data_IF_279730567485
#
_entry.id   IF_279730567485
#
_cell.length_a   1.000
_cell.length_b   1.000
_cell.length_c   1.000
_cell.angle_alpha   90.00
_cell.angle_beta   90.00
_cell.angle_gamma   90.00
#
_symmetry.space_group_name_H-M   'P 1'
#
loop_
_entity.id
_entity.type
_entity.pdbx_description
1 polymer ?
#
# COMPACT_ATOMS: atom_id res chain seq x y z
N UNK A 1 30.17 -0.09 11.58
CA UNK A 1 29.23 -0.10 10.35
C UNK A 1 28.09 -0.30 10.28
N UNK A 2 27.54 -0.59 11.63
CA UNK A 2 26.10 -0.32 11.64
C UNK A 2 25.33 0.81 12.21
N UNK A 3 26.31 1.79 12.52
CA UNK A 3 25.78 3.25 12.75
C UNK A 3 25.71 3.99 11.30
N UNK A 4 26.96 3.57 10.76
CA UNK A 4 26.57 4.50 9.27
C UNK A 4 25.35 4.45 8.49
N UNK A 5 25.26 2.37 8.44
CA UNK A 5 23.95 2.53 7.81
C UNK A 5 22.28 3.09 8.25
N UNK A 6 22.50 2.99 9.77
CA UNK A 6 21.68 3.60 10.08
C UNK A 6 21.91 5.24 10.00
N UNK A 7 22.01 5.71 9.63
CA UNK A 7 22.15 7.31 9.72
C UNK A 7 22.63 7.48 7.97
N UNK A 8 22.47 6.69 7.26
CA UNK A 8 22.10 6.80 5.69
C UNK A 8 20.27 6.41 5.44
N UNK A 9 19.76 5.36 6.24
CA UNK A 9 18.89 5.16 6.07
C UNK A 9 17.62 6.28 6.42
N UNK A 10 18.16 6.69 7.91
CA UNK A 10 17.44 8.02 8.17
C UNK A 10 17.46 9.05 7.62
N UNK A 11 18.58 9.69 6.50
CA UNK A 11 19.13 10.45 5.69
C UNK A 11 18.21 10.46 4.56
N UNK A 12 17.62 9.26 4.26
CA UNK A 12 17.22 8.71 2.62
C UNK A 12 15.39 9.25 3.38
N UNK A 13 15.31 8.81 4.51
CA UNK A 13 13.97 8.58 5.09
C UNK A 13 13.74 10.75 5.37
N UNK A 14 14.01 11.36 5.96
CA UNK A 14 14.25 12.75 5.89
C UNK A 14 13.93 13.46 4.43
N UNK A 15 15.01 13.13 3.27
CA UNK A 15 14.81 13.53 2.07
C UNK A 15 13.71 13.30 1.41
N UNK A 16 12.67 12.10 1.71
CA UNK A 16 12.01 11.36 1.09
C UNK A 16 10.78 12.05 1.68
N UNK A 17 10.34 12.30 3.04
CA UNK A 17 9.37 12.98 4.28
C UNK A 17 9.76 14.52 3.69
N UNK A 18 10.91 15.42 3.53
CA UNK A 18 10.61 16.55 2.95
C UNK A 18 10.17 16.39 1.85
N UNK A 19 10.61 15.97 0.73
CA UNK A 19 9.73 15.75 -0.81
C UNK A 19 8.65 15.59 -0.62
N UNK A 20 7.96 14.58 0.14
CA UNK A 20 6.82 14.54 0.33
C UNK A 20 5.96 15.82 0.64
N UNK A 21 6.16 16.46 1.43
CA UNK A 21 5.73 17.88 2.56
C UNK A 21 5.93 18.97 1.55
N UNK A 22 6.76 18.63 0.80
CA UNK A 22 6.84 19.89 -0.44
C UNK A 22 6.09 19.88 -1.37
N UNK A 23 5.91 18.83 -1.40
CA UNK A 23 5.23 18.55 -2.91
C UNK A 23 3.62 18.60 -1.92
N UNK A 24 3.07 18.13 -1.25
CA UNK A 24 1.68 18.01 -0.75
C UNK A 24 1.67 19.76 -0.41
N UNK A 25 2.64 20.72 0.01
CA UNK A 25 2.34 21.82 0.71
C UNK A 25 2.18 22.75 -1.13
N UNK A 26 3.25 22.46 -2.09
CA UNK A 26 3.00 23.00 -3.15
C UNK A 26 1.43 22.89 -3.44
N UNK A 27 1.11 21.63 -3.88
CA UNK A 27 -0.06 21.03 -4.51
C UNK A 27 -1.35 21.44 -3.66
N UNK A 28 -1.51 22.01 -1.87
CA UNK A 28 -1.98 22.36 -1.78
C UNK A 28 -2.47 23.69 -1.95
N UNK A 29 -1.71 24.60 -2.07
CA UNK A 29 -1.39 26.15 -2.20
C UNK A 29 -2.14 26.20 -3.82
N UNK A 30 -1.34 25.49 -4.72
CA UNK A 30 -1.80 26.17 -6.19
C UNK A 30 -3.48 25.02 -6.24
N UNK A 31 -3.66 24.14 -6.20
CA UNK A 31 -4.87 23.29 -6.34
C UNK A 31 -5.88 22.90 -4.97
N UNK A 32 -5.85 23.42 -3.83
CA UNK A 32 -6.44 23.16 -2.64
C UNK A 32 -6.38 21.47 -2.13
N UNK A 33 -5.64 20.63 -3.13
CA UNK A 33 -5.81 19.27 -3.22
C UNK A 33 -3.97 19.06 -2.51
N UNK A 34 -4.75 17.53 -1.70
CA UNK A 34 -3.32 17.04 -1.40
C UNK A 34 -3.43 15.80 -2.19
N UNK A 35 -2.49 15.33 -2.57
CA UNK A 35 -2.09 13.78 -3.17
C UNK A 35 -1.98 13.18 -2.27
N UNK A 36 -1.36 12.87 -1.63
CA UNK A 36 -1.16 12.21 -0.39
C UNK A 36 -2.28 12.76 0.63
N UNK A 37 -3.22 11.83 0.49
CA UNK A 37 -4.60 11.28 1.16
C UNK A 37 -4.92 10.63 2.02
N UNK A 38 -5.40 10.35 2.90
CA UNK A 38 -5.77 8.77 3.33
C UNK A 38 -6.50 7.70 2.20
N UNK A 39 -7.26 8.32 1.31
CA UNK A 39 -8.36 7.68 0.50
C UNK A 39 -7.10 6.92 -0.55
N UNK A 40 -6.00 8.17 -0.81
CA UNK A 40 -4.90 7.48 -1.90
C UNK A 40 -4.60 6.33 -1.50
N UNK A 41 -4.16 6.78 -0.41
CA UNK A 41 -2.97 5.60 0.20
C UNK A 41 -4.02 4.26 0.49
N UNK A 42 -4.91 4.40 1.08
CA UNK A 42 -5.81 3.14 0.79
C UNK A 42 -5.84 2.65 -0.52
N UNK A 43 -6.04 3.64 -1.35
CA UNK A 43 -6.20 3.16 -3.25
C UNK A 43 -5.27 2.40 -3.52
N UNK A 44 -4.31 3.19 -3.29
CA UNK A 44 -2.40 2.42 -3.60
C UNK A 44 -2.43 1.17 -3.35
N UNK A 45 -2.67 1.39 -1.96
CA UNK A 45 -1.86 0.18 -0.66
C UNK A 45 -2.95 -1.60 -1.55
N UNK A 46 -4.36 -1.15 -2.27
CA UNK A 46 -4.98 -2.29 -2.32
C UNK A 46 -4.31 -2.82 -3.48
N UNK A 47 -4.05 -1.51 -4.92
CA UNK A 47 -3.86 -1.83 -6.13
C UNK A 47 -2.77 -2.47 -6.21
N UNK A 48 -1.41 -1.96 -5.05
CA UNK A 48 -0.26 -2.57 -5.24
C UNK A 48 -0.27 -3.92 -4.34
N UNK A 49 -1.64 -4.37 -3.80
CA UNK A 49 -1.25 -5.99 -3.11
C UNK A 49 -1.84 -6.73 -4.03
N UNK A 50 -3.06 -6.11 -5.18
CA UNK A 50 -3.80 -6.86 -6.09
C UNK A 50 -3.08 -7.08 -7.02
N UNK A 51 -2.26 -6.14 -7.73
CA UNK A 51 -1.26 -5.99 -8.55
C UNK A 51 -0.23 -7.50 -8.51
N UNK A 52 0.45 -7.03 -7.04
CA UNK A 52 1.47 -7.80 -6.93
C UNK A 52 0.81 -9.61 -6.35
N UNK A 53 -0.17 -9.63 -5.58
CA UNK A 53 -0.32 -11.45 -5.86
C UNK A 53 -1.02 -11.65 -6.87
N UNK A 54 -1.62 -10.53 -7.70
CA UNK A 54 -2.29 -11.44 -9.33
C UNK A 54 -1.27 -11.83 -9.93
N UNK A 55 0.07 -10.86 -10.04
CA UNK A 55 1.46 -11.40 -10.86
C UNK A 55 1.69 -12.32 -10.15
N UNK A 56 2.28 -12.84 -8.71
CA UNK A 56 2.71 -13.84 -7.71
C UNK A 56 1.61 -15.02 -8.51
N UNK A 57 0.12 -15.29 -8.69
CA UNK A 57 -0.89 -16.23 -9.37
C UNK A 57 -0.60 -16.70 -10.28
N UNK A 58 -0.50 -15.70 -11.06
CA UNK A 58 -0.18 -16.17 -12.71
C UNK A 58 1.15 -16.66 -12.77
N UNK A 59 2.44 -16.01 -12.35
CA UNK A 59 3.56 -16.51 -12.89
C UNK A 59 3.35 -18.09 -11.97
N UNK A 60 2.64 -18.52 -10.70
CA UNK A 60 2.99 -19.56 -10.16
C UNK A 60 2.24 -20.61 -10.68
N UNK A 61 1.18 -20.21 -11.40
CA UNK A 61 0.19 -21.01 -12.20
C UNK A 61 0.53 -22.37 -13.00
N UNK A 62 1.90 -21.94 -13.40
CA UNK A 62 2.15 -23.25 -14.32
C UNK A 62 2.39 -24.66 -13.34
N UNK A 63 3.41 -23.95 -12.42
CA UNK A 63 3.83 -24.73 -11.45
C UNK A 63 2.86 -25.95 -10.71
N UNK A 64 1.80 -24.90 -10.43
CA UNK A 64 0.66 -25.80 -9.25
C UNK A 64 -0.32 -26.43 -10.36
N UNK A 65 -0.45 -26.45 -11.86
CA UNK A 65 -1.16 -26.79 -12.37
C UNK A 65 -2.50 -25.91 -12.30
N UNK A 66 -3.00 -24.93 -12.13
CA UNK A 66 -4.31 -23.89 -11.68
C UNK A 66 -4.39 -23.38 -12.78
N UNK A 67 -5.82 -23.14 -13.02
CA UNK A 67 -5.76 -22.34 -13.80
C UNK A 67 -5.70 -20.52 -13.62
N UNK A 68 -4.28 -20.04 -14.57
CA UNK A 68 -3.82 -18.56 -14.46
C UNK A 68 -4.92 -17.48 -14.58
N UNK A 69 -5.78 -17.59 -14.73
CA UNK A 69 -7.19 -16.38 -14.78
C UNK A 69 -7.68 -16.13 -13.74
N UNK A 70 -7.58 -16.16 -12.54
CA UNK A 70 -7.69 -15.87 -11.31
C UNK A 70 -6.86 -14.86 -10.90
N UNK A 71 -5.38 -15.42 -11.48
CA UNK A 71 -4.09 -14.27 -11.09
C UNK A 71 -4.03 -12.86 -12.26
N UNK A 72 -4.36 -12.83 -13.22
CA UNK A 72 -5.10 -12.15 -14.45
C UNK A 72 -5.77 -11.35 -13.93
N UNK A 73 -6.97 -11.61 -13.20
CA UNK A 73 -8.54 -11.04 -13.07
C UNK A 73 -7.67 -10.23 -11.71
N UNK A 74 -7.00 -10.33 -10.63
CA UNK A 74 -6.54 -9.84 -9.74
C UNK A 74 -5.76 -8.57 -10.11
N UNK A 75 -5.01 -9.02 -10.97
CA UNK A 75 -3.91 -7.90 -11.64
C UNK A 75 -4.57 -6.65 -12.43
N UNK A 76 -5.56 -7.38 -13.23
CA UNK A 76 -6.37 -6.30 -13.73
C UNK A 76 -7.20 -5.51 -13.16
N UNK A 77 -7.21 -5.45 -11.83
CA UNK A 77 -8.37 -5.33 -10.71
C UNK A 77 -7.47 -4.23 -9.61
N UNK A 78 -6.65 -4.34 -9.96
CA UNK A 78 -5.06 -3.62 -9.33
C UNK A 78 -4.82 -2.42 -10.18
N UNK A 79 -4.86 -2.57 -11.48
CA UNK A 79 -4.84 -1.95 -12.07
C UNK A 79 -5.76 -0.62 -12.74
N UNK A 80 -7.23 -1.27 -12.59
CA UNK A 80 -7.67 -1.00 -12.80
C UNK A 80 -8.13 0.45 -11.26
N UNK A 81 -7.74 -0.24 -10.58
CA UNK A 81 -7.39 0.44 -8.99
C UNK A 81 -6.65 1.81 -9.08
N UNK A 82 -5.48 1.58 -9.99
CA UNK A 82 -4.80 2.34 -10.52
C UNK A 82 -4.94 3.78 -11.50
N UNK A 83 -5.61 3.11 -12.39
CA UNK A 83 -6.30 3.96 -13.57
C UNK A 83 -7.42 4.95 -12.42
N UNK A 84 -8.26 4.06 -11.40
CA UNK A 84 -8.96 5.27 -10.93
C UNK A 84 -8.24 6.20 -9.85
N UNK A 85 -6.88 5.84 -9.09
CA UNK A 85 -6.31 6.87 -8.01
C UNK A 85 -5.60 7.99 -9.14
N UNK A 86 -5.11 7.44 -10.15
CA UNK A 86 -4.27 8.52 -10.87
C UNK A 86 -5.57 9.71 -11.73
N UNK A 87 -6.84 8.88 -12.13
CA UNK A 87 -7.95 9.62 -12.74
C UNK A 87 -8.26 10.60 -11.52
N UNK A 88 -8.45 10.30 -10.20
CA UNK A 88 -8.78 11.53 -9.31
C UNK A 88 -8.37 12.64 -9.31
N UNK A 89 -6.76 11.46 -8.95
CA UNK A 89 -5.72 12.94 -8.43
C UNK A 89 -5.42 14.10 -10.15
N UNK A 90 -5.86 13.87 -11.25
CA UNK A 90 -5.84 14.63 -11.97
C UNK A 90 -7.00 15.29 -12.47
N UNK A 91 -8.21 14.81 -11.88
CA UNK A 91 -9.24 15.25 -11.86
C UNK A 91 -9.30 16.53 -11.20
N UNK A 92 -7.89 16.29 -10.01
CA UNK A 92 -8.21 17.50 -8.94
C UNK A 92 -7.18 18.39 -8.76
N UNK A 93 -6.34 18.46 -10.05
CA UNK A 93 -5.32 19.03 -9.99
C UNK A 93 -4.67 19.12 -11.34
N UNK A 94 -4.11 18.44 -11.89
CA UNK A 94 -3.81 18.82 -13.42
C UNK A 94 -3.12 17.58 -14.18
N UNK A 95 -3.20 17.26 -15.49
CA UNK A 95 -2.58 15.94 -15.51
C UNK A 95 -0.77 15.81 -15.56
N UNK A 96 -0.43 16.73 -15.35
CA UNK A 96 0.99 16.86 -14.85
C UNK A 96 1.40 16.34 -13.80
N UNK A 97 0.51 17.01 -12.51
CA UNK A 97 1.12 16.83 -11.12
C UNK A 97 0.35 15.78 -11.21
N UNK A 98 -1.23 15.27 -11.26
CA UNK A 98 -1.94 14.23 -11.36
C UNK A 98 -1.59 12.93 -10.82
N UNK A 99 -0.41 12.59 -12.62
CA UNK A 99 0.13 11.26 -13.34
C UNK A 99 1.76 11.39 -12.42
N UNK A 100 2.52 12.58 -12.19
CA UNK A 100 3.64 12.53 -11.32
C UNK A 100 3.48 12.01 -10.06
N UNK A 101 2.60 12.73 -9.44
CA UNK A 101 2.26 12.95 -7.74
C UNK A 101 1.82 10.65 -7.75
N UNK A 102 0.68 10.71 -8.87
CA UNK A 102 -0.05 9.10 -8.23
C UNK A 102 1.08 8.20 -8.77
N UNK A 103 2.60 8.44 -9.42
CA UNK A 103 3.56 7.79 -9.69
C UNK A 103 4.45 7.47 -8.21
N UNK A 104 4.96 9.26 -7.96
CA UNK A 104 5.82 8.94 -6.73
C UNK A 104 5.08 8.59 -5.49
N UNK A 105 3.82 8.28 -5.24
CA UNK A 105 3.07 8.18 -4.34
C UNK A 105 2.60 6.17 -4.19
N UNK A 106 2.70 5.95 -5.90
CA UNK A 106 3.13 4.75 -5.96
C UNK A 106 4.18 4.10 -5.39
N UNK A 107 5.33 4.22 -5.60
CA UNK A 107 7.10 3.66 -5.72
C UNK A 107 7.16 4.04 -4.36
N UNK A 108 6.87 5.33 -3.58
CA UNK A 108 6.94 5.38 -1.81
C UNK A 108 5.99 4.41 -1.30
N UNK A 109 4.85 3.74 -1.64
CA UNK A 109 3.53 2.99 -0.98
C UNK A 109 4.36 2.03 -1.03
N UNK A 110 4.91 1.24 -1.84
CA UNK A 110 4.87 -0.05 -2.35
C UNK A 110 5.42 -0.60 -1.35
N UNK A 111 6.52 -0.44 -0.72
CA UNK A 111 7.19 -0.95 0.68
C UNK A 111 6.68 -0.94 1.93
N UNK A 112 5.70 0.00 1.68
CA UNK A 112 4.90 -0.08 2.84
C UNK A 112 3.81 -0.81 2.64
N UNK A 113 3.27 -0.86 1.69
CA UNK A 113 2.08 -1.38 0.80
C UNK A 113 2.36 -3.43 1.30
N UNK A 114 3.30 -3.76 0.58
CA UNK A 114 3.98 -4.94 0.72
C UNK A 114 4.30 -5.67 1.75
N UNK A 115 4.96 -4.97 2.50
CA UNK A 115 5.58 -5.76 4.07
C UNK A 115 4.74 -4.96 5.16
N UNK A 116 4.42 -3.61 5.45
CA UNK A 116 3.60 -3.08 6.29
C UNK A 116 2.28 -3.25 6.35
N UNK A 117 1.72 -3.95 5.29
CA UNK A 117 0.21 -4.38 5.62
C UNK A 117 -0.09 -5.81 5.91
N UNK A 118 1.11 -6.53 5.71
CA UNK A 118 0.97 -7.92 6.40
C UNK A 118 1.61 -7.77 7.94
N UNK A 119 2.20 -7.37 8.01
CA UNK A 119 3.29 -6.68 9.48
C UNK A 119 1.72 -6.32 10.34
N UNK A 120 1.19 -5.57 9.64
CA UNK A 120 0.02 -5.38 10.70
C UNK A 120 -0.91 -5.98 10.80
N UNK A 121 -1.47 -7.06 9.72
CA UNK A 121 -2.34 -7.53 9.56
C UNK A 121 -2.05 -9.19 10.65
N UNK A 122 -0.53 -9.50 11.06
CA UNK A 122 0.19 -10.27 11.78
C UNK A 122 -0.16 -9.60 13.25
N UNK A 123 0.42 -8.48 13.20
CA UNK A 123 0.19 -7.85 14.61
C UNK A 123 -1.33 -7.92 15.20
N UNK A 124 -2.22 -7.89 14.15
CA UNK A 124 -3.67 -7.47 14.94
C UNK A 124 -4.11 -9.22 14.92
N UNK A 125 -3.91 -10.13 14.04
CA UNK A 125 -4.39 -11.42 14.43
C UNK A 125 -3.31 -11.82 16.11
N UNK A 126 -2.45 -11.45 16.51
CA UNK A 126 -1.73 -12.08 17.57
C UNK A 126 -2.11 -11.18 18.87
N UNK A 127 -3.00 -9.48 18.59
CA UNK A 127 -3.74 -9.09 19.34
C UNK A 127 -4.64 -9.88 19.47
N UNK A 128 -5.83 -10.34 18.53
CA UNK A 128 -7.11 -10.93 18.30
C UNK A 128 -7.03 -11.95 19.79
N UNK A 129 -5.69 -13.20 19.15
CA UNK A 129 -5.39 -14.60 20.03
C UNK A 129 -4.79 -14.03 21.41
N UNK A 130 -4.57 -12.92 21.46
CA UNK A 130 -4.11 -12.68 23.12
C UNK A 130 -5.52 -11.62 23.55
N UNK A 131 -6.15 -11.56 23.10
CA UNK A 131 -7.21 -11.19 23.90
C UNK A 131 -8.08 -11.94 23.95
N UNK A 132 -7.93 -13.10 22.91
CA UNK A 132 -9.12 -14.30 22.94
C UNK A 132 -9.52 -14.69 24.38
N UNK A 133 -9.94 -14.28 25.10
CA UNK A 133 -10.60 -14.72 26.91
C UNK A 133 -11.63 -15.70 26.72
N UNK A 134 -11.68 -16.69 25.22
CA UNK A 134 -12.86 -17.84 25.22
C UNK A 134 -11.95 -18.95 25.68
N UNK A 135 -12.04 -18.74 27.08
CA UNK A 135 -12.03 -20.40 28.12
C UNK A 135 -12.84 -21.15 27.13
N UNK A 136 -12.22 -22.19 26.88
CA UNK A 136 -13.75 -23.49 26.43
C UNK A 136 -14.67 -23.58 27.37
N UNK A 137 -15.73 -23.60 26.88
CA UNK A 137 -17.10 -23.58 27.94
C UNK A 137 -17.04 -24.86 28.59
N UNK A 138 -16.84 -25.95 28.22
CA UNK A 138 -16.57 -27.19 28.80
C UNK A 138 -15.48 -26.92 30.35
N UNK A 139 -14.60 -25.94 31.07
CA UNK A 139 -14.50 -25.73 31.91
C UNK A 139 -14.98 -24.93 32.78
N UNK A 140 -16.58 -24.58 32.43
CA UNK A 140 -17.24 -23.52 33.39
C UNK A 140 -18.61 -24.37 33.84
N UNK A 141 -18.59 -25.50 33.40
CA UNK A 141 -19.90 -26.48 34.39
C UNK A 141 -19.69 -26.45 35.94
N UNK A 142 -20.52 -25.83 36.67
CA UNK A 142 -19.98 -26.19 38.36
C UNK A 142 -20.50 -27.53 38.77
#
# INVERSE_FOLDING_TARGET
MASLKLAMVVGILLVVAKGIQQLSRHCRHRFGYSIFSMRGFWLAAIAINLVWWGYYAWATAPLHHAPAHGGIVLAALGIAAVVKLIHDNVRETNVMYGIGGSLLQLVLFIPVALYGLPLLAIALLFLLFATYKGAPAWLIDP
#
